data_IF_686307448191
#
_entry.id   IF_686307448191
#
_cell.length_a   1.000
_cell.length_b   1.000
_cell.length_c   1.000
_cell.angle_alpha   90.00
_cell.angle_beta   90.00
_cell.angle_gamma   90.00
#
_symmetry.space_group_name_H-M   'P 1'
#
loop_
_entity.id
_entity.type
_entity.pdbx_description
1 polymer ?
#
# COMPACT_ATOMS: atom_id res chain seq x y z
N UNK A 1 27.09 -14.96 2.22
CA UNK A 1 28.01 -13.99 2.63
C UNK A 1 28.03 -13.12 1.19
N UNK A 2 29.14 -13.66 0.12
CA UNK A 2 29.54 -13.13 -1.23
C UNK A 2 28.53 -12.19 -1.36
N UNK A 3 27.24 -12.59 -1.90
CA UNK A 3 26.04 -12.10 -1.69
C UNK A 3 25.75 -10.72 -1.75
N UNK A 4 25.49 -10.78 -0.30
CA UNK A 4 25.25 -9.91 0.66
C UNK A 4 26.41 -9.14 0.31
N UNK A 5 27.24 -8.84 0.50
CA UNK A 5 28.93 -8.07 0.27
C UNK A 5 28.22 -7.50 -1.55
N UNK A 6 28.35 -8.36 -2.31
CA UNK A 6 28.32 -8.14 -3.83
C UNK A 6 27.08 -7.34 -4.23
N UNK A 7 26.12 -7.54 -3.41
CA UNK A 7 24.25 -6.64 -3.63
C UNK A 7 24.40 -5.75 -2.98
N UNK A 8 24.35 -6.20 -1.31
CA UNK A 8 24.55 -5.09 -0.42
C UNK A 8 24.68 -4.45 0.30
N UNK A 9 25.96 -4.85 0.53
CA UNK A 9 26.96 -3.78 1.53
C UNK A 9 27.98 -3.32 0.32
N UNK A 10 28.58 -3.46 -0.53
CA UNK A 10 29.71 -3.14 -1.16
C UNK A 10 28.54 -1.70 -2.45
N UNK A 11 27.62 -2.25 -2.74
CA UNK A 11 27.12 -0.89 -3.49
C UNK A 11 26.21 0.06 -2.49
N UNK A 12 25.97 -0.16 -1.20
CA UNK A 12 25.77 0.87 -0.62
C UNK A 12 23.96 0.70 -0.49
N UNK A 13 24.02 -0.61 -0.97
CA UNK A 13 22.07 -0.70 -0.73
C UNK A 13 21.54 -1.25 0.74
N UNK A 14 22.35 -1.58 1.41
CA UNK A 14 21.92 -1.57 2.78
C UNK A 14 23.26 -1.38 3.60
N UNK A 15 23.50 -0.88 5.06
CA UNK A 15 24.35 -0.29 5.51
C UNK A 15 24.23 -1.38 7.04
N UNK A 16 23.11 -2.36 7.53
CA UNK A 16 23.05 -3.23 7.78
C UNK A 16 23.86 -4.86 7.74
N UNK A 17 24.64 -5.15 7.85
CA UNK A 17 25.27 -6.17 7.49
C UNK A 17 24.31 -7.60 7.92
N UNK A 18 23.26 -8.06 8.89
CA UNK A 18 22.95 -8.82 9.36
C UNK A 18 21.25 -8.64 8.19
N UNK A 19 20.82 -7.20 8.36
CA UNK A 19 20.13 -7.39 6.92
C UNK A 19 20.65 -7.54 5.82
N UNK A 20 21.44 -7.30 5.37
CA UNK A 20 22.30 -7.58 4.08
C UNK A 20 22.60 -9.42 4.27
N UNK A 21 22.42 -9.81 4.87
CA UNK A 21 23.12 -11.08 5.03
C UNK A 21 21.29 -12.35 5.17
N UNK A 22 20.97 -11.93 5.53
CA UNK A 22 19.67 -12.64 5.66
C UNK A 22 18.42 -12.30 4.18
N UNK A 23 18.70 -11.06 3.51
CA UNK A 23 18.28 -11.06 2.55
C UNK A 23 19.17 -11.37 1.23
N UNK A 24 20.32 -12.03 1.19
CA UNK A 24 21.17 -12.54 0.53
C UNK A 24 20.75 -14.13 0.62
N UNK A 25 20.13 -14.61 2.33
CA UNK A 25 20.09 -15.97 2.83
C UNK A 25 18.79 -16.53 1.87
N UNK A 26 17.72 -15.44 2.24
CA UNK A 26 16.61 -15.71 1.76
C UNK A 26 16.72 -15.96 0.36
N UNK A 27 17.14 -15.12 -0.52
CA UNK A 27 17.07 -15.31 -2.07
C UNK A 27 17.79 -16.51 -2.59
N UNK A 28 19.15 -16.77 -2.10
CA UNK A 28 19.50 -18.23 -2.15
C UNK A 28 18.89 -19.63 -1.92
N UNK A 29 17.91 -19.22 -0.91
CA UNK A 29 16.79 -20.09 -0.35
C UNK A 29 15.07 -20.35 -1.29
N UNK A 30 15.03 -19.15 -2.05
CA UNK A 30 14.30 -19.15 -2.82
C UNK A 30 14.32 -18.63 -4.51
N UNK A 31 14.98 -17.80 -5.18
CA UNK A 31 15.45 -17.51 -6.51
C UNK A 31 16.45 -17.57 -7.05
N UNK A 32 17.89 -17.46 -5.83
CA UNK A 32 19.28 -17.38 -6.64
C UNK A 32 19.62 -18.62 -7.25
N UNK A 33 19.44 -19.56 -6.88
CA UNK A 33 19.92 -20.90 -6.12
C UNK A 33 18.64 -21.83 -7.00
N UNK A 34 19.20 -22.67 -7.89
CA UNK A 34 18.38 -23.95 -8.03
C UNK A 34 18.70 -25.64 -7.42
N UNK A 35 17.55 -26.13 -7.24
CA UNK A 35 18.10 -27.83 -7.02
C UNK A 35 19.05 -27.55 -5.82
N UNK A 36 20.09 -28.83 -5.73
CA UNK A 36 20.65 -29.22 -4.58
C UNK A 36 20.91 -27.97 -3.17
N UNK A 37 21.33 -26.96 -4.07
CA UNK A 37 22.44 -25.72 -3.32
C UNK A 37 21.18 -24.93 -3.12
N UNK A 38 19.76 -24.90 -2.68
CA UNK A 38 18.73 -24.21 -2.79
C UNK A 38 18.22 -25.55 -1.49
N UNK A 39 17.84 -26.18 -1.62
CA UNK A 39 17.66 -27.60 -0.88
C UNK A 39 18.34 -27.26 0.07
N UNK A 40 19.84 -27.07 -0.07
CA UNK A 40 20.63 -27.53 0.91
C UNK A 40 21.01 -26.25 2.06
N UNK A 41 20.28 -25.20 1.93
CA UNK A 41 20.18 -24.12 2.27
C UNK A 41 19.21 -23.58 3.38
N UNK A 42 17.40 -24.39 2.61
CA UNK A 42 16.58 -24.52 3.50
C UNK A 42 16.82 -25.74 4.12
N UNK A 43 17.90 -27.07 4.44
CA UNK A 43 17.80 -27.60 5.35
C UNK A 43 18.71 -27.44 6.24
N UNK A 44 19.12 -26.35 6.11
CA UNK A 44 20.29 -25.82 6.79
C UNK A 44 20.34 -24.06 7.22
N UNK A 45 19.35 -23.70 7.13
CA UNK A 45 18.74 -22.52 7.31
C UNK A 45 18.83 -21.69 8.87
N UNK A 46 18.60 -22.61 9.68
CA UNK A 46 19.02 -22.14 10.98
C UNK A 46 20.20 -22.11 11.35
N UNK A 47 21.43 -22.99 10.99
CA UNK A 47 22.80 -22.83 11.15
C UNK A 47 23.13 -21.34 9.56
N UNK A 48 22.88 -21.39 9.04
CA UNK A 48 23.03 -20.47 8.06
C UNK A 48 22.71 -19.20 8.28
N UNK A 49 21.37 -18.99 9.22
CA UNK A 49 20.89 -17.84 9.46
C UNK A 49 22.09 -16.76 10.71
N UNK A 50 23.00 -17.76 11.22
CA UNK A 50 23.80 -17.18 12.49
C UNK A 50 25.15 -16.34 11.51
N UNK A 51 25.04 -15.11 11.15
CA UNK A 51 26.09 -14.55 10.99
C UNK A 51 27.39 -14.45 11.51
N UNK A 52 28.35 -15.41 11.17
CA UNK A 52 29.75 -15.84 12.21
C UNK A 52 30.72 -14.67 11.81
N UNK A 53 30.44 -13.57 10.80
CA UNK A 53 31.96 -12.74 10.32
C UNK A 53 31.32 -11.34 10.20
N UNK A 54 32.14 -10.38 10.13
CA UNK A 54 31.81 -9.16 10.28
C UNK A 54 32.23 -8.64 8.47
N UNK A 55 30.89 -8.76 7.75
CA UNK A 55 30.53 -8.42 6.16
C UNK A 55 31.16 -6.87 6.15
N UNK A 56 31.27 -6.16 7.44
CA UNK A 56 31.01 -4.79 7.28
C UNK A 56 32.78 -4.20 6.68
N UNK A 57 33.65 -4.81 7.97
CA UNK A 57 34.80 -4.80 7.47
C UNK A 57 35.16 -4.75 6.55
N UNK A 58 34.83 -6.16 5.64
CA UNK A 58 35.37 -7.02 4.68
C UNK A 58 34.84 -5.76 3.10
N UNK A 59 33.67 -5.22 3.45
CA UNK A 59 33.18 -4.15 2.32
C UNK A 59 33.35 -3.12 2.68
N UNK A 60 33.91 -2.39 3.55
CA UNK A 60 34.90 -0.95 3.53
C UNK A 60 36.52 -1.62 2.98
N UNK A 61 36.97 -2.62 3.52
CA UNK A 61 38.42 -2.58 2.60
C UNK A 61 38.19 -2.91 0.92
N UNK A 62 37.19 -3.79 0.57
CA UNK A 62 36.97 -3.81 -0.58
C UNK A 62 36.39 -2.50 -1.09
N UNK A 63 36.08 -1.44 -0.84
CA UNK A 63 35.36 -0.22 -1.42
C UNK A 63 36.71 1.02 -1.47
N UNK A 64 37.50 0.71 -0.13
CA UNK A 64 38.66 1.65 0.26
C UNK A 64 39.61 1.49 -1.26
N UNK A 65 39.74 0.10 -1.41
CA UNK A 65 40.59 -0.83 -2.42
C UNK A 65 40.27 -0.42 -4.15
N UNK A 66 38.99 -0.12 -3.82
CA UNK A 66 38.12 0.42 -5.37
C UNK A 66 37.34 0.79 -5.51
N UNK A 67 37.21 2.57 -5.16
CA UNK A 67 36.09 3.26 -4.98
C UNK A 67 35.45 3.25 -6.05
N UNK A 68 33.87 2.63 -5.86
CA UNK A 68 33.48 3.16 -7.02
C UNK A 68 32.94 4.14 -7.52
N UNK A 69 32.41 4.28 -8.99
CA UNK A 69 31.34 5.59 -9.34
C UNK A 69 30.24 5.29 -8.86
N UNK A 70 29.81 5.85 -7.69
CA UNK A 70 28.09 6.33 -7.24
C UNK A 70 27.31 6.49 -8.29
N UNK A 71 26.63 5.27 -8.70
CA UNK A 71 25.87 5.51 -9.59
C UNK A 71 24.95 6.53 -9.45
N UNK A 72 24.63 7.61 -9.82
CA UNK A 72 23.90 9.10 -9.93
C UNK A 72 22.59 8.21 -9.17
N UNK A 73 22.70 8.92 -7.95
CA UNK A 73 21.01 7.92 -7.19
C UNK A 73 19.68 8.85 -8.35
N UNK A 74 19.07 8.10 -9.14
CA UNK A 74 17.75 8.71 -9.45
C UNK A 74 17.23 8.87 -8.30
N UNK A 75 16.19 10.02 -7.89
CA UNK A 75 15.63 10.41 -6.52
C UNK A 75 14.58 9.67 -6.15
N UNK A 76 15.29 8.98 -5.07
CA UNK A 76 15.23 7.66 -4.46
C UNK A 76 13.41 7.72 -3.81
N UNK A 77 12.76 7.65 -4.26
CA UNK A 77 11.42 7.43 -3.86
C UNK A 77 11.44 7.21 -2.73
N UNK A 78 12.10 5.90 -2.36
CA UNK A 78 12.60 5.56 -0.56
C UNK A 78 13.82 5.70 -0.09
N UNK A 79 14.59 5.18 0.62
CA UNK A 79 15.53 5.35 1.57
C UNK A 79 16.33 4.05 0.99
N UNK A 80 17.97 3.63 0.48
CA UNK A 80 17.68 2.38 0.11
C UNK A 80 17.49 1.01 0.74
N UNK A 81 17.48 1.08 1.88
CA UNK A 81 16.70 -0.30 3.03
C UNK A 81 15.65 -0.60 2.68
N UNK A 82 14.61 0.64 2.68
CA UNK A 82 12.87 -0.01 2.00
C UNK A 82 13.14 -0.26 0.42
N UNK A 83 13.78 -0.10 -0.22
CA UNK A 83 14.13 -0.01 -1.88
C UNK A 83 14.55 -1.42 -1.76
N UNK A 84 15.65 -2.13 -1.03
CA UNK A 84 16.01 -3.19 -0.77
C UNK A 84 14.59 -4.31 -0.65
N UNK A 85 14.07 -3.75 0.63
CA UNK A 85 12.83 -4.23 0.81
C UNK A 85 11.87 -5.07 -0.04
N UNK A 86 11.75 -3.44 -0.96
CA UNK A 86 10.73 -4.16 -1.98
C UNK A 86 11.34 -5.12 -3.36
N UNK A 87 12.02 -4.71 -3.16
CA UNK A 87 12.78 -6.05 -4.66
C UNK A 87 12.80 -7.29 -4.21
N UNK A 88 13.12 -7.93 -3.02
CA UNK A 88 12.33 -8.59 -1.80
C UNK A 88 11.31 -9.19 -1.97
N UNK A 89 9.99 -8.24 -1.95
CA UNK A 89 8.68 -8.68 -2.46
C UNK A 89 8.05 -8.25 -3.59
N UNK A 90 8.30 -8.00 -4.39
CA UNK A 90 8.02 -7.69 -6.20
C UNK A 90 8.25 -9.10 -6.42
N UNK A 91 9.27 -10.30 -6.56
CA UNK A 91 9.52 -11.31 -7.21
C UNK A 91 7.64 -12.13 -6.46
N UNK A 92 7.51 -11.88 -5.49
CA UNK A 92 6.03 -12.56 -5.19
C UNK A 92 4.80 -12.10 -5.13
N UNK A 93 4.58 -10.39 -6.30
CA UNK A 93 4.08 -9.55 -6.25
C UNK A 93 3.18 -9.83 -7.90
N UNK A 94 1.82 -10.05 -7.85
CA UNK A 94 1.60 -10.72 -9.33
C UNK A 94 0.16 -9.29 -9.58
N UNK A 95 -0.33 -8.74 -10.31
CA UNK A 95 -1.17 -7.83 -10.97
C UNK A 95 -2.24 -8.61 -11.01
N UNK A 96 -3.21 -8.03 -10.47
CA UNK A 96 -5.23 -8.44 -10.66
C UNK A 96 -4.85 -7.54 -11.64
N UNK A 97 -5.32 -8.02 -12.94
CA UNK A 97 -5.23 -8.15 -14.29
C UNK A 97 -7.02 -7.55 -14.22
N UNK A 98 -8.03 -7.42 -14.14
CA UNK A 98 -9.32 -7.34 -14.27
C UNK A 98 -10.16 -7.07 -12.81
N UNK A 99 -11.42 -6.57 -12.96
CA UNK A 99 -11.94 -6.28 -11.54
C UNK A 99 -13.39 -6.11 -12.14
N UNK A 100 -14.49 -6.66 -11.95
CA UNK A 100 -16.27 -6.57 -12.07
C UNK A 100 -16.21 -5.07 -12.00
N UNK A 101 -16.78 -4.91 -13.00
CA UNK A 101 -16.89 -2.92 -12.97
C UNK A 101 -18.12 -2.49 -11.87
N UNK A 102 -17.55 -1.22 -11.17
CA UNK A 102 -18.46 -0.72 -10.70
C UNK A 102 -19.75 0.02 -11.21
N UNK A 103 -20.99 0.00 -11.00
CA UNK A 103 -22.36 0.02 -11.70
C UNK A 103 -22.46 1.31 -11.16
N UNK A 104 -22.87 2.48 -11.89
CA UNK A 104 -23.88 3.45 -11.37
C UNK A 104 -25.25 3.57 -11.72
N UNK A 105 -26.22 3.90 -10.52
CA UNK A 105 -27.48 4.06 -11.04
C UNK A 105 -27.65 5.52 -11.25
N UNK A 106 -28.78 5.67 -11.70
CA UNK A 106 -28.83 6.46 -12.13
C UNK A 106 -28.20 7.95 -13.07
N UNK A 107 -27.71 7.63 -14.44
CA UNK A 107 -27.01 8.21 -15.44
C UNK A 107 -27.41 9.80 -15.35
N UNK A 108 -28.71 10.17 -15.17
CA UNK A 108 -29.50 11.30 -15.14
C UNK A 108 -28.89 12.62 -14.30
N UNK A 109 -28.11 12.27 -13.23
CA UNK A 109 -27.62 13.40 -12.41
C UNK A 109 -26.42 13.39 -12.37
N UNK A 110 -25.31 12.82 -13.45
CA UNK A 110 -23.72 12.95 -13.44
C UNK A 110 -23.48 13.12 -14.71
N UNK A 111 -22.74 14.45 -14.57
CA UNK A 111 -21.79 15.34 -15.56
C UNK A 111 -20.70 14.52 -16.41
N UNK A 112 -19.91 13.79 -15.49
CA UNK A 112 -18.67 13.53 -15.61
C UNK A 112 -18.70 12.54 -14.24
N UNK A 113 -17.84 11.17 -14.74
CA UNK A 113 -16.95 10.21 -13.71
C UNK A 113 -16.13 9.53 -14.11
N UNK A 114 -14.79 9.54 -13.17
CA UNK A 114 -13.92 8.58 -13.37
C UNK A 114 -13.41 7.93 -12.12
N UNK A 115 -13.67 6.71 -12.72
CA UNK A 115 -13.40 4.99 -11.98
C UNK A 115 -12.22 4.55 -12.37
N UNK A 116 -10.80 4.59 -10.83
CA UNK A 116 -10.04 3.49 -11.32
C UNK A 116 -9.75 3.01 -10.44
N UNK A 117 -9.55 1.37 -10.72
CA UNK A 117 -9.16 0.31 -10.03
C UNK A 117 -8.40 -0.77 -9.95
N UNK A 118 -7.17 -0.94 -9.27
CA UNK A 118 -5.86 -1.79 -9.71
C UNK A 118 -5.32 -2.28 -8.01
N UNK A 119 -5.19 -3.50 -7.93
CA UNK A 119 -4.62 -4.44 -7.04
C UNK A 119 -3.65 -5.34 -7.57
N UNK A 120 -3.18 -6.06 -6.54
CA UNK A 120 -2.10 -7.03 -6.71
C UNK A 120 -2.16 -7.70 -5.38
N UNK A 121 -1.62 -9.33 -5.96
CA UNK A 121 -1.84 -10.52 -4.81
C UNK A 121 -0.55 -10.63 -4.63
N UNK A 122 -0.50 -10.31 -3.51
CA UNK A 122 1.50 -10.61 -2.80
C UNK A 122 1.18 -12.39 -2.12
N UNK A 123 1.78 -12.86 -2.88
CA UNK A 123 2.13 -14.59 -2.10
C UNK A 123 3.24 -14.50 -0.77
N UNK A 124 2.84 -15.26 0.13
CA UNK A 124 4.08 -15.43 0.77
C UNK A 124 5.33 -16.02 0.31
N UNK A 125 6.82 -15.58 0.97
CA UNK A 125 7.72 -16.66 0.32
C UNK A 125 7.91 -18.04 0.83
N UNK A 126 7.43 -17.78 2.03
CA UNK A 126 7.56 -18.48 3.29
C UNK A 126 6.47 -19.76 3.21
N UNK A 127 5.44 -19.62 2.98
CA UNK A 127 4.08 -20.32 2.81
C UNK A 127 3.27 -19.90 1.22
N UNK A 128 3.74 -20.87 0.93
CA UNK A 128 3.20 -20.50 -0.92
C UNK A 128 1.19 -20.48 -1.12
N UNK A 129 0.89 -21.27 0.06
CA UNK A 129 -0.52 -21.13 0.50
C UNK A 129 -1.24 -19.89 1.29
N UNK A 130 -0.50 -19.10 1.93
CA UNK A 130 -0.89 -17.60 2.25
C UNK A 130 -0.44 -17.08 1.13
N UNK A 131 -1.61 -15.95 1.16
CA UNK A 131 -1.38 -14.75 0.45
C UNK A 131 -2.26 -13.32 0.94
N UNK A 132 -2.13 -12.46 -0.01
CA UNK A 132 -2.90 -11.19 0.71
C UNK A 132 -3.17 -10.28 -0.56
N UNK A 133 -4.09 -9.89 -0.38
CA UNK A 133 -4.36 -9.29 -1.24
C UNK A 133 -4.85 -7.34 -1.42
N UNK A 134 -3.89 -6.65 -1.93
CA UNK A 134 -4.21 -5.31 -1.97
C UNK A 134 -5.17 -4.70 -3.22
N UNK A 135 -5.92 -3.97 -2.84
CA UNK A 135 -6.65 -3.26 -4.35
C UNK A 135 -6.78 -1.74 -3.61
N UNK A 136 -6.76 -0.64 -4.35
CA UNK A 136 -6.72 0.01 -4.58
C UNK A 136 -7.63 1.24 -5.78
N UNK A 137 -8.90 1.38 -4.87
CA UNK A 137 -9.63 2.44 -5.90
C UNK A 137 -10.04 3.77 -5.53
N UNK A 138 -9.63 4.52 -6.69
CA UNK A 138 -10.68 5.95 -6.74
C UNK A 138 -11.48 6.47 -7.52
N UNK A 139 -12.39 6.74 -7.07
CA UNK A 139 -13.76 7.58 -7.86
C UNK A 139 -13.87 9.18 -7.47
N UNK A 140 -13.97 9.26 -8.64
CA UNK A 140 -14.25 11.23 -9.02
C UNK A 140 -15.45 10.78 -9.99
N UNK A 141 -16.52 11.82 -9.19
CA UNK A 141 -17.96 11.85 -10.08
C UNK A 141 -18.30 13.90 -9.98
N UNK A 142 -18.64 14.55 -10.70
CA UNK A 142 -19.80 15.61 -10.93
C UNK A 142 -20.96 15.45 -10.85
N UNK A 143 -21.55 16.33 -9.92
CA UNK A 143 -23.08 16.00 -10.37
C UNK A 143 -23.31 17.80 -11.29
N UNK A 144 -24.89 17.46 -11.71
CA UNK A 144 -25.36 18.48 -12.68
C UNK A 144 -25.27 20.22 -12.32
N UNK A 145 -25.28 20.06 -10.86
CA UNK A 145 -25.52 21.00 -10.34
C UNK A 145 -23.55 21.71 -9.90
N UNK A 146 -22.61 20.85 -10.72
CA UNK A 146 -21.63 21.18 -10.01
C UNK A 146 -20.74 20.84 -9.18
N UNK A 147 -21.37 20.13 -8.20
CA UNK A 147 -20.77 19.69 -6.99
C UNK A 147 -19.90 18.14 -7.38
N UNK A 148 -19.01 18.23 -6.57
CA UNK A 148 -17.74 17.27 -6.81
C UNK A 148 -18.01 16.41 -6.03
N UNK A 149 -17.62 15.36 -5.75
CA UNK A 149 -17.49 13.65 -5.14
C UNK A 149 -16.08 12.99 -5.24
N UNK A 150 -15.42 13.06 -4.49
CA UNK A 150 -13.77 12.20 -4.35
C UNK A 150 -14.29 11.30 -3.42
N UNK A 151 -13.49 9.99 -3.93
CA UNK A 151 -13.63 9.00 -2.87
C UNK A 151 -12.42 8.16 -2.99
N UNK A 152 -11.22 7.27 -2.50
CA UNK A 152 -10.32 6.95 -2.12
C UNK A 152 -10.46 5.90 -0.98
N UNK A 153 -9.62 4.52 -1.26
CA UNK A 153 -10.01 3.07 -0.38
C UNK A 153 -8.54 2.07 -0.53
N UNK A 154 -8.09 2.25 0.17
CA UNK A 154 -7.04 1.22 -0.02
C UNK A 154 -7.42 -0.10 0.78
N UNK A 155 -7.36 -1.26 0.43
CA UNK A 155 -8.08 -2.20 0.75
C UNK A 155 -6.84 -3.24 0.93
N UNK A 156 -6.40 -4.06 2.36
CA UNK A 156 -5.25 -4.74 2.07
C UNK A 156 -5.60 -6.26 3.64
N UNK A 157 -5.89 -7.13 2.68
CA UNK A 157 -6.76 -8.54 3.72
C UNK A 157 -5.83 -9.86 2.86
N UNK A 158 -6.14 -10.90 3.61
CA UNK A 158 -5.92 -12.61 3.83
C UNK A 158 -6.69 -12.83 1.86
N UNK A 159 -6.35 -13.32 1.31
CA UNK A 159 -6.78 -13.21 -0.20
C UNK A 159 -8.19 -14.49 -0.43
N UNK A 160 -7.97 -15.23 1.07
CA UNK A 160 -9.21 -16.21 1.14
C UNK A 160 -10.55 -15.34 1.90
N UNK A 161 -10.31 -14.34 2.38
CA UNK A 161 -11.20 -13.30 2.98
C UNK A 161 -11.99 -12.16 1.56
N UNK A 162 -11.07 -12.42 0.31
CA UNK A 162 -11.94 -11.65 -0.29
C UNK A 162 -13.10 -12.56 -1.43
N UNK A 163 -12.69 -13.85 -1.56
CA UNK A 163 -13.71 -14.70 -2.22
C UNK A 163 -15.05 -15.17 -1.73
N UNK A 164 -14.90 -14.85 -0.32
CA UNK A 164 -16.24 -15.51 0.86
C UNK A 164 -17.87 -14.74 0.17
N UNK A 165 -17.84 -13.76 -0.95
CA UNK A 165 -18.99 -12.81 -0.39
C UNK A 165 -19.70 -12.90 -2.39
N UNK A 166 -18.87 -13.56 -3.02
CA UNK A 166 -18.99 -13.61 -4.95
C UNK A 166 -20.69 -14.32 -4.92
N UNK A 167 -21.25 -15.03 -4.06
CA UNK A 167 -21.59 -15.95 -4.38
C UNK A 167 -23.23 -16.09 -2.92
N UNK A 168 -23.53 -14.86 -2.31
CA UNK A 168 -24.76 -14.84 -1.84
C UNK A 168 -25.49 -13.57 -2.77
N UNK A 169 -26.32 -14.29 -3.26
CA UNK A 169 -27.38 -13.96 -4.01
C UNK A 169 -28.37 -13.06 -3.01
N UNK A 170 -28.21 -11.94 -3.37
CA UNK A 170 -28.81 -10.67 -2.57
C UNK A 170 -30.22 -10.71 -2.37
N UNK A 171 -31.01 -11.33 -2.26
CA UNK A 171 -32.16 -10.91 -1.76
C UNK A 171 -32.37 -9.57 -1.34
N UNK A 172 -33.98 -8.88 -2.14
CA UNK A 172 -33.48 -7.72 -2.54
C UNK A 172 -34.14 -6.68 -0.82
N UNK A 173 -33.70 -7.10 0.27
CA UNK A 173 -34.18 -6.18 1.53
C UNK A 173 -33.04 -5.87 2.43
N UNK A 174 -32.30 -5.00 1.82
CA UNK A 174 -31.28 -4.77 2.96
C UNK A 174 -31.34 -2.68 2.63
N UNK A 175 -31.71 -2.12 4.00
CA UNK A 175 -31.59 -0.84 3.78
C UNK A 175 -30.32 -0.23 3.53
N UNK A 176 -28.86 -0.93 3.10
CA UNK A 176 -27.51 -0.72 3.04
C UNK A 176 -27.33 -0.62 1.52
N UNK A 177 -28.16 -0.70 0.50
CA UNK A 177 -27.78 -0.52 -1.13
C UNK A 177 -27.69 1.41 -1.12
N UNK A 178 -25.84 1.13 -1.52
CA UNK A 178 -26.05 2.69 -2.41
C UNK A 178 -26.74 3.19 -3.52
N UNK A 179 -27.71 4.61 -2.77
CA UNK A 179 -28.31 4.54 -4.85
C UNK A 179 -27.25 5.24 -5.96
N UNK A 180 -26.58 5.54 -5.34
CA UNK A 180 -25.53 6.19 -6.32
C UNK A 180 -24.82 5.08 -7.29
N UNK A 181 -24.46 3.70 -6.43
CA UNK A 181 -23.63 3.04 -7.13
C UNK A 181 -23.23 1.62 -7.08
N UNK A 182 -23.42 0.41 -6.70
CA UNK A 182 -22.93 -0.87 -6.88
C UNK A 182 -21.59 -1.21 -7.17
N UNK A 183 -20.98 -1.38 -5.64
CA UNK A 183 -19.90 -1.94 -5.98
C UNK A 183 -19.49 -3.39 -5.42
N UNK A 184 -18.96 -4.43 -6.79
CA UNK A 184 -19.54 -6.06 -6.76
C UNK A 184 -18.25 -6.26 -6.23
N UNK A 185 -17.50 -6.14 -5.54
CA UNK A 185 -16.40 -6.76 -4.34
C UNK A 185 -17.17 -6.44 -2.87
N UNK A 186 -17.85 -5.12 -2.77
CA UNK A 186 -18.04 -4.39 -1.56
C UNK A 186 -17.05 -3.90 -0.66
N UNK A 187 -16.09 -3.49 -1.33
CA UNK A 187 -14.81 -2.84 -0.42
C UNK A 187 -14.37 -1.62 -0.61
N UNK A 188 -15.28 -0.11 -1.18
CA UNK A 188 -15.19 0.57 -1.70
C UNK A 188 -16.20 1.98 -0.55
N UNK A 189 -15.34 2.21 -0.07
CA UNK A 189 -16.97 3.38 1.30
C UNK A 189 -17.84 3.73 0.13
N UNK A 190 -18.96 3.59 0.66
CA UNK A 190 -20.02 4.70 0.23
C UNK A 190 -20.08 5.32 1.95
N UNK A 191 -20.35 6.84 1.65
CA UNK A 191 -20.51 7.77 2.54
C UNK A 191 -22.13 8.58 2.09
N UNK A 192 -22.90 8.53 2.45
CA UNK A 192 -23.85 8.92 2.65
C UNK A 192 -24.27 10.71 3.21
N UNK A 193 -24.24 11.65 1.83
CA UNK A 193 -24.30 13.06 2.29
C UNK A 193 -25.40 13.53 3.11
N UNK A 194 -26.31 13.04 2.64
CA UNK A 194 -27.66 13.34 3.37
C UNK A 194 -28.38 13.17 4.73
N UNK A 195 -27.29 12.17 5.20
CA UNK A 195 -27.27 11.16 6.28
C UNK A 195 -25.84 11.48 7.09
N UNK A 196 -25.27 12.26 6.47
CA UNK A 196 -23.73 12.19 7.16
C UNK A 196 -23.18 10.93 7.77
N UNK A 197 -23.20 10.17 6.81
CA UNK A 197 -22.77 8.34 7.63
C UNK A 197 -22.33 7.51 6.15
N UNK A 198 -21.28 6.72 6.76
CA UNK A 198 -20.58 5.82 6.14
C UNK A 198 -22.11 4.16 5.53
N UNK A 199 -22.56 4.04 4.30
CA UNK A 199 -23.39 3.09 4.03
C UNK A 199 -21.87 1.78 4.53
N UNK A 200 -22.64 0.38 4.95
CA UNK A 200 -21.76 -0.21 5.51
C UNK A 200 -20.59 -0.31 5.98
N UNK A 201 -20.91 -0.49 7.91
CA UNK A 201 -20.57 -0.84 8.98
C UNK A 201 -18.71 -1.72 8.26
N UNK A 202 -19.52 -2.66 7.56
CA UNK A 202 -18.40 -4.11 7.00
C UNK A 202 -17.35 -3.53 5.86
N UNK A 203 -17.39 -2.20 5.90
CA UNK A 203 -16.30 -2.13 4.44
C UNK A 203 -15.24 -1.39 5.49
N UNK A 204 -15.51 -0.33 6.70
CA UNK A 204 -14.17 0.27 7.13
C UNK A 204 -13.81 -1.32 8.44
N UNK A 205 -14.28 -1.98 8.82
CA UNK A 205 -13.12 -3.44 9.18
C UNK A 205 -11.93 -3.90 8.10
N UNK A 206 -12.17 -3.63 6.98
CA UNK A 206 -10.66 -3.95 5.63
C UNK A 206 -10.50 -3.17 4.57
N UNK A 207 -10.74 -1.66 5.14
CA UNK A 207 -9.56 -0.55 4.65
C UNK A 207 -8.63 -0.70 5.47
N UNK A 208 -7.62 -0.34 4.95
CA UNK A 208 -6.27 0.13 5.87
C UNK A 208 -6.82 1.63 5.26
N UNK A 209 -7.00 1.90 4.46
CA UNK A 209 -7.58 3.55 4.31
C UNK A 209 -8.41 4.08 3.82
N UNK A 210 -9.22 4.70 3.90
CA UNK A 210 -10.99 5.55 2.84
C UNK A 210 -10.50 6.60 3.23
N UNK A 211 -10.32 7.94 1.90
CA UNK A 211 -10.61 8.84 2.18
C UNK A 211 -12.31 9.22 1.24
N UNK A 212 -13.00 10.23 1.78
CA UNK A 212 -14.53 10.65 0.85
C UNK A 212 -13.78 12.01 1.53
N UNK A 213 -14.19 12.73 -0.02
CA UNK A 213 -14.83 14.04 -0.17
C UNK A 213 -15.88 14.76 -0.36
N UNK A 214 -16.83 15.39 -0.35
CA UNK A 214 -17.82 16.22 -1.05
C UNK A 214 -17.41 17.64 -0.88
N UNK A 215 -17.93 18.22 -2.05
CA UNK A 215 -17.75 20.22 -2.61
C UNK A 215 -19.00 20.53 -3.07
N UNK A 216 -19.68 21.32 -2.61
CA UNK A 216 -21.18 21.80 -3.23
C UNK A 216 -20.74 23.38 -3.21
N UNK A 217 -21.88 24.02 -3.65
CA UNK A 217 -21.83 25.88 -3.10
C UNK A 217 -21.76 26.50 -1.89
N UNK A 218 -21.83 25.67 -1.19
CA UNK A 218 -22.51 26.13 0.39
C UNK A 218 -21.33 25.78 1.63
N UNK A 219 -20.93 23.93 1.13
CA UNK A 219 -20.13 23.37 2.16
C UNK A 219 -19.07 22.62 1.34
N UNK A 220 -17.67 22.12 2.42
CA UNK A 220 -17.13 21.17 1.97
C UNK A 220 -16.99 20.29 2.98
N UNK A 221 -17.19 19.01 2.92
CA UNK A 221 -16.75 18.01 3.92
C UNK A 221 -16.11 17.07 3.58
N UNK A 222 -15.39 16.67 4.57
CA UNK A 222 -13.95 15.97 4.27
C UNK A 222 -13.95 14.55 5.58
N UNK A 223 -13.77 13.87 5.04
CA UNK A 223 -13.37 12.20 6.13
C UNK A 223 -12.54 11.29 5.85
N UNK A 224 -11.85 11.33 6.67
CA UNK A 224 -10.06 10.11 6.45
C UNK A 224 -10.16 9.44 7.42
N UNK A 225 -9.93 8.06 7.08
CA UNK A 225 -9.48 6.90 8.14
C UNK A 225 -8.81 5.92 7.71
N UNK A 226 -7.95 5.55 9.08
CA UNK A 226 -7.07 4.83 8.46
C UNK A 226 -6.80 3.47 9.57
N UNK A 227 -6.00 2.55 9.10
CA UNK A 227 -6.33 1.53 10.16
C UNK A 227 -4.45 1.10 9.82
N UNK A 228 -4.19 0.25 10.99
CA UNK A 228 -3.04 -0.06 10.76
C UNK A 228 -2.97 -1.68 9.70
N UNK A 229 -1.83 -1.93 9.35
CA UNK A 229 -1.85 -3.20 8.51
C UNK A 229 -1.01 -4.11 9.18
N UNK A 230 -0.51 -4.06 10.15
CA UNK A 230 0.68 -5.26 10.98
C UNK A 230 -0.46 -6.23 10.86
N UNK A 231 -0.97 -6.22 11.18
CA UNK A 231 -1.97 -7.81 11.20
C UNK A 231 -2.13 -8.93 10.16
N UNK A 232 -2.10 -7.82 8.84
CA UNK A 232 -2.11 -8.72 7.28
C UNK A 232 -0.13 -8.81 6.78
N UNK A 233 0.13 -7.74 7.37
CA UNK A 233 1.55 -8.56 7.21
C UNK A 233 2.41 -9.54 7.69
N UNK A 234 1.95 -9.41 9.22
CA UNK A 234 2.51 -10.46 9.81
C UNK A 234 2.04 -11.86 9.28
N UNK A 235 0.77 -11.47 8.05
CA UNK A 235 0.57 -12.91 8.01
C UNK A 235 1.22 -13.45 6.72
N UNK A 236 1.68 -12.55 5.88
CA UNK A 236 3.29 -12.75 5.22
C UNK A 236 4.53 -13.73 5.88
N UNK A 237 4.43 -13.17 6.25
CA UNK A 237 5.37 -13.82 7.46
C UNK A 237 7.04 -13.31 6.80
N UNK A 238 7.17 -12.08 5.83
CA UNK A 238 8.74 -11.78 5.37
C UNK A 238 9.12 -10.98 6.54
N UNK A 239 10.31 -11.85 6.49
CA UNK A 239 11.18 -10.95 7.37
C UNK A 239 11.48 -9.28 7.69
N UNK A 240 10.92 -8.60 8.11
CA UNK A 240 11.59 -7.19 8.35
C UNK A 240 10.09 -6.44 7.31
N UNK A 241 8.81 -6.84 6.94
CA UNK A 241 7.97 -6.19 6.60
C UNK A 241 6.92 -6.21 7.47
N UNK A 242 6.52 -5.15 8.35
CA UNK A 242 5.64 -4.80 8.79
C UNK A 242 4.25 -4.20 8.07
N UNK A 243 3.38 -3.72 8.60
CA UNK A 243 2.34 -2.47 8.32
C UNK A 243 2.58 -2.01 7.63
N UNK A 244 3.75 -0.75 7.89
CA UNK A 244 4.11 0.44 7.62
C UNK A 244 4.60 0.19 5.91
N UNK A 245 5.45 -0.52 5.98
CA UNK A 245 6.38 -1.24 4.62
C UNK A 245 5.52 -1.85 4.09
N UNK A 246 4.70 -2.18 4.26
CA UNK A 246 3.70 -3.43 3.19
C UNK A 246 2.64 -1.85 2.94
N UNK A 247 2.34 -1.29 3.38
CA UNK A 247 1.26 -0.04 3.03
C UNK A 247 1.91 0.97 2.22
N UNK A 248 3.10 1.27 2.34
CA UNK A 248 4.55 1.96 1.10
C UNK A 248 4.66 1.37 -0.23
N UNK A 249 4.85 -0.34 -0.17
CA UNK A 249 4.67 -0.73 -1.02
C UNK A 249 3.89 -1.12 -1.67
N UNK A 250 2.52 -1.50 -1.45
CA UNK A 250 1.08 -1.13 -1.93
C UNK A 250 1.01 0.38 -2.63
N UNK A 251 1.27 1.46 -2.22
CA UNK A 251 1.42 2.24 -3.18
C UNK A 251 2.72 3.15 -4.01
N UNK A 252 3.58 2.33 -3.96
CA UNK A 252 4.63 2.77 -4.86
C UNK A 252 4.62 1.39 -5.98
N UNK A 253 4.05 0.06 -5.96
CA UNK A 253 3.53 -0.91 -6.98
C UNK A 253 2.70 -0.48 -7.02
N UNK A 254 1.36 0.28 -7.16
CA UNK A 254 0.10 0.61 -8.05
C UNK A 254 0.32 1.55 -8.41
N UNK A 255 1.19 2.99 -7.54
CA UNK A 255 1.06 4.30 -7.72
C UNK A 255 -0.31 4.92 -9.05
N UNK A 256 -1.22 4.93 -7.39
CA UNK A 256 -2.82 5.43 -7.61
C UNK A 256 -2.77 6.85 -8.59
N UNK A 257 -2.92 7.07 -9.28
CA UNK A 257 -3.22 8.27 -9.99
C UNK A 257 -4.25 9.29 -8.88
N UNK A 258 -3.68 10.72 -8.65
CA UNK A 258 -4.28 11.38 -7.71
C UNK A 258 -4.63 12.36 -8.33
N UNK A 259 -5.57 13.19 -8.59
CA UNK A 259 -6.03 14.82 -9.26
C UNK A 259 -4.63 15.43 -8.28
N UNK A 260 -4.07 16.38 -8.92
CA UNK A 260 -3.54 17.37 -8.07
C UNK A 260 -4.70 18.56 -7.30
N UNK A 261 -5.12 18.70 -7.68
CA UNK A 261 -6.70 19.65 -7.32
C UNK A 261 -7.09 18.82 -6.39
N UNK A 262 -7.41 17.43 -6.03
CA UNK A 262 -8.19 17.18 -5.05
C UNK A 262 -7.95 17.82 -3.65
N UNK A 263 -9.24 17.20 -3.31
CA UNK A 263 -9.36 17.85 -1.05
C UNK A 263 -8.43 17.40 -0.82
N UNK A 264 -7.96 15.71 -1.14
CA UNK A 264 -6.79 15.33 -0.14
C UNK A 264 -5.29 15.86 -0.14
N UNK A 265 -5.28 16.44 -1.46
CA UNK A 265 -3.85 16.77 -1.50
C UNK A 265 -3.71 18.38 -0.78
N UNK A 266 -4.92 19.29 -1.22
CA UNK A 266 -5.06 20.86 -0.52
C UNK A 266 -4.84 20.19 0.77
N UNK A 267 -5.53 19.09 1.63
CA UNK A 267 -5.27 18.99 2.94
C UNK A 267 -3.84 18.74 3.51
N UNK A 268 -3.22 18.17 2.63
CA UNK A 268 -1.87 17.33 3.19
C UNK A 268 -0.80 18.63 2.73
N UNK A 269 -1.22 19.44 1.98
CA UNK A 269 -0.39 20.60 1.62
C UNK A 269 -0.21 21.48 2.99
N UNK A 270 -2.10 21.96 3.44
CA UNK A 270 -1.95 22.45 5.01
C UNK A 270 -1.53 21.67 6.28
N UNK A 271 -1.53 20.36 5.87
CA UNK A 271 -0.72 20.11 7.34
C UNK A 271 0.95 20.47 7.10
N UNK A 272 1.30 20.36 5.90
CA UNK A 272 2.72 21.04 6.18
C UNK A 272 3.07 22.14 6.14
N UNK A 273 2.16 23.24 5.40
CA UNK A 273 2.28 24.30 5.70
C UNK A 273 1.87 25.09 7.57
N UNK A 274 1.20 24.03 7.66
CA UNK A 274 1.28 24.49 9.29
C UNK A 274 2.28 23.49 10.35
N UNK A 275 3.00 22.81 9.64
CA UNK A 275 4.29 22.21 10.12
C UNK A 275 3.94 21.10 11.14
N UNK A 276 2.39 20.23 10.83
CA UNK A 276 1.81 19.37 11.24
C UNK A 276 2.71 18.21 11.18
N UNK A 277 3.27 18.07 9.55
CA UNK A 277 3.66 16.83 8.91
C UNK A 277 5.05 17.92 8.33
N UNK A 278 6.18 16.92 8.95
CA UNK A 278 7.23 17.24 7.90
C UNK A 278 7.19 17.60 6.45
N UNK A 279 7.65 18.65 6.11
CA UNK A 279 7.71 18.85 4.40
C UNK A 279 7.99 17.71 3.54
N UNK A 280 6.72 17.29 2.71
CA UNK A 280 7.15 15.65 1.97
C UNK A 280 8.07 16.28 1.05
N UNK A 281 9.27 15.75 0.82
CA UNK A 281 10.15 15.77 0.06
C UNK A 281 9.15 14.81 -1.03
N UNK A 282 9.60 15.14 -2.81
CA UNK A 282 9.05 14.43 -3.27
C UNK A 282 9.11 12.79 -3.59
N UNK A 283 9.32 12.31 -2.68
CA UNK A 283 9.96 10.85 -2.56
C UNK A 283 8.54 10.15 -1.61
N UNK A 284 7.48 10.79 -1.21
CA UNK A 284 6.36 10.45 -0.46
C UNK A 284 5.05 10.44 -1.21
N UNK A 285 4.40 9.54 -0.98
CA UNK A 285 2.97 9.18 -2.09
C UNK A 285 2.24 9.90 -0.67
N UNK A 286 1.20 11.41 -1.37
CA UNK A 286 0.04 11.78 -0.13
C UNK A 286 -0.83 11.08 0.21
N UNK A 287 -0.86 10.31 0.17
CA UNK A 287 -1.84 9.08 0.30
C UNK A 287 -1.11 8.70 2.02
N UNK A 288 -0.01 8.21 1.76
CA UNK A 288 1.02 7.69 2.77
C UNK A 288 1.17 8.86 3.97
N UNK A 289 1.12 9.99 3.80
CA UNK A 289 1.33 11.03 4.59
C UNK A 289 -0.15 11.52 5.51
N UNK A 290 -1.50 11.39 4.19
CA UNK A 290 -2.31 11.10 5.09
C UNK A 290 -2.92 10.24 6.14
N UNK A 291 -2.00 8.75 5.55
CA UNK A 291 -3.06 7.92 6.01
C UNK A 291 -2.21 7.88 7.66
N UNK A 292 -0.77 8.17 7.40
CA UNK A 292 0.68 8.30 8.90
C UNK A 292 -0.21 9.21 9.61
N UNK A 293 -0.41 10.56 9.11
CA UNK A 293 -0.86 11.84 10.07
C UNK A 293 -2.53 10.74 10.63
N UNK A 294 -3.56 10.18 10.13
CA UNK A 294 -4.48 9.82 10.54
C UNK A 294 -4.33 8.90 11.62
N UNK A 295 -2.90 7.97 11.50
CA UNK A 295 -3.52 6.58 12.40
C UNK A 295 -2.87 7.02 13.76
N UNK A 296 -1.50 8.14 13.64
CA UNK A 296 -1.15 8.87 14.66
C UNK A 296 -2.00 9.68 15.81
N UNK A 297 -3.37 10.50 15.18
CA UNK A 297 -4.18 11.47 15.49
C UNK A 297 -5.22 10.88 16.28
N UNK A 298 -4.97 9.62 15.93
CA UNK A 298 -6.25 9.03 15.95
C UNK A 298 -8.05 9.46 15.17
N UNK A 299 -8.10 8.35 14.21
CA UNK A 299 -9.51 9.12 13.47
C UNK A 299 -9.91 10.57 13.24
N UNK A 300 -9.21 11.19 12.37
CA UNK A 300 -10.28 12.48 11.64
C UNK A 300 -11.72 12.36 11.58
N UNK A 301 -12.83 11.99 12.23
CA UNK A 301 -14.04 11.64 12.14
C UNK A 301 -14.66 12.35 11.58
N UNK A 302 -14.55 13.84 10.84
CA UNK A 302 -14.94 14.76 10.24
C UNK A 302 -14.33 16.26 10.08
N UNK A 303 -14.05 16.48 8.75
CA UNK A 303 -13.18 18.31 8.40
C UNK A 303 -14.43 19.19 7.98
N UNK A 304 -14.92 19.86 8.85
CA UNK A 304 -16.20 20.94 7.81
C UNK A 304 -15.26 22.28 7.23
N UNK A 305 -14.92 22.58 6.10
CA UNK A 305 -14.33 23.61 5.55
C UNK A 305 -15.70 24.50 5.50
N UNK A 306 -15.86 25.92 6.00
CA UNK A 306 -16.66 26.70 5.91
C UNK A 306 -16.54 27.69 4.85
#
# INVERSE_FOLDING_TARGET
>A
MTIALERYLIPMVSKNQETSYNLALARICTTLSKGWFCQFAIDNYPKLSNLDKDLLSIAYDIIDKYPLEQKKQLPLMFNPETQAIFETIKPYTKEILSFDKIKFYNYSHYNDYEINRSGIKITSPVNRSVSITAIVTTLYMVYEEGEKHWSASVVILPSDELETKSYKNYNNDSDDKSDEFDDPLNIHPHYDLEKQKYFKLTLTSKNVFTFNSFEDLYTSIMAIRAKPADYVANKLKIPDVNGDLLYKYVLYYLNPSFDENSPLRNHIDNLVAEGNISNISVTQHPWYSAWNYTLKNKQLDMIYYL
#
